data_IF_114635854056
#
_entry.id   IF_114635854056
#
_cell.length_a   1.000
_cell.length_b   1.000
_cell.length_c   1.000
_cell.angle_alpha   90.00
_cell.angle_beta   90.00
_cell.angle_gamma   90.00
#
_symmetry.space_group_name_H-M   'P 1'
#
loop_
_entity.id
_entity.type
_entity.pdbx_description
1 polymer ?
#
# COMPACT_ATOMS: atom_id res chain seq x y z
N UNK A 1 18.71 13.63 -24.62
CA UNK A 1 18.70 12.96 -23.58
C UNK A 1 18.26 11.53 -23.11
N UNK A 2 17.84 10.57 -22.63
CA UNK A 2 17.21 9.59 -21.86
C UNK A 2 17.15 9.71 -21.14
N UNK A 3 15.80 9.92 -20.46
CA UNK A 3 14.91 9.95 -19.33
C UNK A 3 14.58 8.46 -18.77
N UNK A 4 14.81 8.50 -17.72
CA UNK A 4 14.55 6.98 -16.81
C UNK A 4 13.85 7.72 -15.19
N UNK A 5 12.88 6.19 -14.85
CA UNK A 5 12.59 5.98 -13.58
C UNK A 5 13.56 5.87 -12.85
N UNK A 6 13.75 5.44 -11.27
CA UNK A 6 14.45 4.83 -10.23
C UNK A 6 13.00 4.32 -9.33
N UNK A 7 12.80 3.37 -9.37
CA UNK A 7 12.24 2.33 -8.64
C UNK A 7 12.92 1.84 -6.91
N UNK A 8 12.81 2.32 -5.83
CA UNK A 8 13.50 1.63 -5.24
C UNK A 8 12.65 0.95 -4.43
N UNK A 9 13.34 -0.18 -3.92
CA UNK A 9 12.79 -1.66 -3.51
C UNK A 9 13.42 -2.40 -2.49
N UNK A 10 13.06 -2.85 -1.39
CA UNK A 10 13.37 -3.79 -0.65
C UNK A 10 13.38 -5.44 -1.38
N UNK A 11 14.30 -6.35 -1.37
CA UNK A 11 14.44 -7.48 -1.88
C UNK A 11 14.10 -8.74 -1.29
N UNK A 12 12.93 -9.00 -0.80
CA UNK A 12 12.58 -9.92 0.46
C UNK A 12 12.69 -11.78 -0.32
N UNK A 13 13.23 -11.26 -1.61
CA UNK A 13 13.61 -13.08 -2.13
C UNK A 13 15.13 -13.03 -2.07
N UNK A 14 15.98 -11.90 -2.00
CA UNK A 14 17.50 -11.88 -1.57
C UNK A 14 17.45 -11.81 -0.05
N UNK A 15 17.54 -13.03 0.80
CA UNK A 15 17.71 -12.72 1.89
C UNK A 15 18.76 -12.20 2.86
N UNK A 16 20.33 -12.21 2.32
CA UNK A 16 21.24 -11.64 2.19
C UNK A 16 20.66 -10.00 2.30
N UNK A 17 19.73 -9.79 1.46
CA UNK A 17 19.92 -7.82 1.38
C UNK A 17 18.23 -8.07 1.57
N UNK A 18 17.38 -8.45 2.63
CA UNK A 18 16.26 -8.34 2.65
C UNK A 18 15.91 -6.91 3.86
N UNK A 19 16.77 -6.07 4.00
CA UNK A 19 16.78 -5.11 4.63
C UNK A 19 17.34 -3.70 3.76
N UNK A 20 17.96 -4.15 2.51
CA UNK A 20 18.59 -3.21 2.23
C UNK A 20 17.84 -3.05 0.72
N UNK A 21 17.94 -1.66 0.56
CA UNK A 21 17.41 -0.92 -0.53
C UNK A 21 18.07 -1.07 -1.65
N UNK A 22 17.25 -1.73 -2.84
CA UNK A 22 17.72 -1.56 -4.40
C UNK A 22 17.41 -0.77 -4.92
N UNK A 23 17.88 -0.07 -5.93
CA UNK A 23 17.66 0.71 -7.00
C UNK A 23 17.46 -0.41 -8.13
N UNK A 24 16.29 0.34 -9.17
CA UNK A 24 16.12 -0.52 -10.36
C UNK A 24 15.66 0.89 -11.01
N UNK A 25 16.44 1.21 -12.38
CA UNK A 25 16.58 2.19 -13.29
C UNK A 25 15.59 1.55 -14.53
N UNK A 26 14.96 2.36 -15.13
CA UNK A 26 13.53 1.86 -15.55
C UNK A 26 13.64 2.81 -16.99
N UNK A 27 13.86 2.88 -18.12
CA UNK A 27 13.58 3.67 -19.32
C UNK A 27 12.07 4.42 -19.43
N UNK A 28 12.12 5.27 -19.41
CA UNK A 28 10.88 6.02 -19.72
C UNK A 28 10.42 6.18 -20.96
N UNK A 29 9.28 5.72 -21.02
CA UNK A 29 8.53 5.32 -22.23
C UNK A 29 8.06 6.41 -22.97
N UNK A 30 8.34 7.81 -22.30
CA UNK A 30 8.10 9.20 -23.09
C UNK A 30 9.62 9.64 -24.24
N UNK A 31 10.21 8.37 -24.05
CA UNK A 31 11.22 8.55 -25.38
C UNK A 31 10.59 7.70 -26.40
N UNK A 32 9.57 7.23 -26.46
CA UNK A 32 9.21 6.00 -27.27
C UNK A 32 8.04 6.52 -28.32
N UNK A 33 6.59 6.93 -27.14
CA UNK A 33 5.90 7.34 -27.37
C UNK A 33 5.46 8.97 -26.82
N UNK A 34 4.36 9.53 -27.72
CA UNK A 34 4.03 11.29 -26.94
C UNK A 34 3.21 11.10 -25.95
N UNK A 35 2.79 10.15 -26.01
CA UNK A 35 1.49 9.73 -24.88
C UNK A 35 1.82 8.46 -24.19
N UNK A 36 1.54 8.20 -22.18
CA UNK A 36 1.55 7.13 -22.22
C UNK A 36 0.67 5.74 -22.73
N UNK A 37 1.02 5.23 -23.25
CA UNK A 37 0.17 3.81 -23.40
C UNK A 37 -0.60 3.12 -22.22
N UNK A 38 -2.01 3.45 -22.20
CA UNK A 38 -2.88 3.03 -21.21
C UNK A 38 -3.76 1.87 -21.41
N UNK A 39 -3.23 0.32 -20.31
CA UNK A 39 -3.40 -1.00 -20.42
C UNK A 39 -4.63 -0.83 -19.29
N UNK A 40 -5.67 -2.01 -20.32
CA UNK A 40 -7.04 -2.53 -20.00
C UNK A 40 -7.21 -3.15 -18.83
N UNK A 41 -8.09 -3.46 -17.94
CA UNK A 41 -8.39 -3.81 -16.91
C UNK A 41 -7.98 -5.18 -16.65
N UNK A 42 -8.97 -5.77 -17.77
CA UNK A 42 -8.33 -7.27 -18.58
C UNK A 42 -7.03 -7.92 -18.34
N UNK A 43 -6.36 -6.69 -19.06
CA UNK A 43 -3.95 -7.61 -18.68
C UNK A 43 -4.41 -7.93 -16.86
N UNK A 44 -4.97 -6.92 -15.86
CA UNK A 44 -4.30 -7.05 -14.71
C UNK A 44 -5.39 -8.02 -14.36
N UNK A 45 -6.43 -8.45 -14.43
CA UNK A 45 -7.37 -8.88 -14.21
C UNK A 45 -7.21 -10.41 -14.38
N UNK A 46 -6.40 -10.99 -15.61
CA UNK A 46 -5.76 -12.37 -15.93
C UNK A 46 -4.53 -12.45 -15.11
N UNK A 47 -3.44 -11.09 -15.05
CA UNK A 47 -2.61 -11.35 -13.85
C UNK A 47 -2.85 -11.79 -12.85
N UNK A 48 -3.84 -11.38 -12.11
CA UNK A 48 -4.20 -11.24 -10.63
C UNK A 48 -4.86 -12.71 -10.67
N UNK A 49 -5.60 -13.16 -11.59
CA UNK A 49 -5.88 -14.78 -11.75
C UNK A 49 -4.81 -15.65 -11.87
N UNK A 50 -3.94 -15.67 -12.59
CA UNK A 50 -2.59 -16.10 -12.68
C UNK A 50 -1.67 -15.97 -11.06
N UNK A 51 -1.64 -14.99 -9.99
CA UNK A 51 -1.07 -14.97 -9.25
C UNK A 51 -2.03 -16.24 -8.20
N UNK A 52 -2.98 -15.80 -8.37
CA UNK A 52 -4.09 -17.25 -7.23
C UNK A 52 -3.34 -18.79 -7.94
N UNK A 53 -3.38 -19.05 -9.15
CA UNK A 53 -3.72 -20.29 -9.69
C UNK A 53 -1.92 -21.07 -9.87
N UNK A 54 -0.93 -20.23 -10.23
CA UNK A 54 0.47 -20.43 -10.35
C UNK A 54 1.46 -19.72 -9.57
N UNK A 55 2.01 -20.76 -9.00
CA UNK A 55 3.24 -20.42 -7.90
C UNK A 55 4.50 -19.63 -8.49
N UNK A 56 4.73 -19.62 -9.66
CA UNK A 56 5.61 -19.02 -10.05
C UNK A 56 5.00 -17.28 -10.66
N UNK A 57 3.74 -16.98 -10.41
CA UNK A 57 3.48 -15.78 -10.35
C UNK A 57 3.26 -15.25 -8.69
N UNK A 58 3.65 -14.11 -8.20
CA UNK A 58 3.35 -14.06 -6.86
C UNK A 58 3.55 -12.62 -6.49
N UNK A 59 2.88 -11.92 -5.86
CA UNK A 59 2.81 -10.37 -5.31
C UNK A 59 3.41 -10.23 -3.92
N UNK A 60 4.40 -8.80 -3.83
CA UNK A 60 5.24 -8.63 -3.08
C UNK A 60 5.05 -7.11 -2.78
N UNK A 61 5.02 -6.42 -1.76
CA UNK A 61 4.91 -5.06 -0.87
C UNK A 61 6.41 -5.22 -1.00
N UNK A 62 6.66 -4.18 -1.61
CA UNK A 62 8.07 -3.67 -1.42
C UNK A 62 8.61 -2.72 -1.97
N UNK A 63 7.77 -1.76 -3.17
CA UNK A 63 8.43 -0.60 -3.35
C UNK A 63 8.05 0.50 -1.74
N UNK A 64 9.57 1.39 -1.87
CA UNK A 64 9.87 2.66 -1.19
C UNK A 64 9.93 3.62 -1.52
N UNK A 65 10.18 4.01 -2.45
CA UNK A 65 10.53 5.18 -3.13
C UNK A 65 10.55 5.09 -5.11
N UNK A 66 9.58 5.93 -5.70
CA UNK A 66 9.70 6.36 -6.78
C UNK A 66 10.54 7.39 -7.41
N UNK A 67 11.58 8.07 -7.96
CA UNK A 67 11.71 8.84 -8.56
C UNK A 67 11.34 8.95 -9.88
N UNK A 68 10.57 10.09 -10.39
CA UNK A 68 10.94 10.70 -11.95
C UNK A 68 12.22 11.10 -12.94
N UNK A 69 12.03 10.98 -14.12
CA UNK A 69 13.10 11.46 -14.68
C UNK A 69 13.73 13.19 -14.42
N UNK A 70 13.06 13.89 -14.09
CA UNK A 70 13.42 15.47 -13.59
C UNK A 70 14.08 15.41 -11.82
N UNK A 71 14.09 14.02 -11.04
CA UNK A 71 14.57 13.91 -9.96
C UNK A 71 13.74 14.36 -8.82
N UNK A 72 11.76 14.18 -9.91
CA UNK A 72 10.65 14.31 -8.63
C UNK A 72 9.90 13.25 -8.00
N UNK A 73 9.85 13.13 -6.55
CA UNK A 73 9.37 12.48 -5.91
C UNK A 73 7.90 11.83 -6.03
N UNK A 74 7.51 10.74 -6.21
CA UNK A 74 5.99 10.79 -6.59
C UNK A 74 5.83 9.73 -5.25
N UNK A 75 4.25 10.28 -4.80
CA UNK A 75 3.58 9.22 -3.95
C UNK A 75 3.23 7.44 -4.68
N UNK A 76 3.66 7.02 -4.09
CA UNK A 76 3.76 5.59 -4.32
C UNK A 76 2.65 4.59 -4.19
N UNK A 77 1.78 4.69 -3.75
CA UNK A 77 0.36 4.30 -3.58
C UNK A 77 0.21 3.96 -5.07
N UNK A 78 -0.25 4.70 -5.90
CA UNK A 78 -0.82 4.68 -7.24
C UNK A 78 0.24 3.29 -8.52
N UNK A 79 1.17 2.63 -7.77
CA UNK A 79 2.12 2.29 -9.03
C UNK A 79 2.26 1.11 -8.57
N UNK A 80 2.58 0.52 -9.61
CA UNK A 80 2.96 -1.48 -9.31
C UNK A 80 4.11 -1.56 -10.22
N UNK A 81 5.31 -2.01 -10.02
CA UNK A 81 6.12 -2.97 -10.64
C UNK A 81 6.56 -3.94 -10.87
N UNK A 82 5.79 -4.62 -12.30
CA UNK A 82 5.85 -5.93 -12.88
C UNK A 82 7.02 -5.89 -12.98
N UNK A 83 7.81 -7.15 -12.30
CA UNK A 83 9.32 -7.68 -12.58
C UNK A 83 8.89 -9.50 -13.32
N UNK A 84 9.27 -9.88 -14.61
CA UNK A 84 9.07 -11.45 -15.18
C UNK A 84 10.07 -11.56 -15.90
N UNK A 85 10.88 -13.02 -16.08
CA UNK A 85 11.44 -13.65 -16.71
C UNK A 85 10.42 -14.88 -17.85
N UNK A 86 10.74 -15.21 -18.87
CA UNK A 86 10.02 -16.29 -19.40
C UNK A 86 11.38 -17.39 -19.81
N UNK A 87 10.74 -18.99 -20.35
CA UNK A 87 11.68 -20.20 -20.31
C UNK A 87 12.56 -19.87 -21.32
N UNK A 88 12.55 -18.24 -21.81
CA UNK A 88 13.85 -18.26 -22.71
C UNK A 88 14.60 -17.40 -22.21
N UNK A 89 14.63 -16.86 -21.33
CA UNK A 89 15.29 -15.90 -19.94
C UNK A 89 15.75 -14.62 -20.45
N UNK A 90 14.43 -14.39 -21.09
CA UNK A 90 13.79 -13.06 -21.51
C UNK A 90 13.60 -12.03 -20.44
N UNK A 91 14.04 -11.20 -19.65
CA UNK A 91 13.50 -10.28 -18.73
C UNK A 91 12.65 -9.14 -18.92
N UNK A 92 11.25 -9.04 -18.20
CA UNK A 92 10.05 -7.87 -18.47
C UNK A 92 10.61 -7.30 -17.62
N UNK A 93 10.62 -5.98 -16.69
CA UNK A 93 10.47 -4.78 -16.04
C UNK A 93 9.87 -3.79 -16.83
N UNK A 94 8.16 -3.45 -16.31
CA UNK A 94 7.82 -2.72 -16.25
C UNK A 94 6.90 -1.72 -14.91
N UNK A 95 7.06 -0.14 -15.44
CA UNK A 95 6.85 0.36 -14.18
C UNK A 95 4.85 1.12 -14.36
N UNK A 96 3.92 0.64 -13.86
CA UNK A 96 2.68 1.33 -13.98
C UNK A 96 2.08 2.16 -13.15
N UNK A 97 1.37 3.04 -13.52
CA UNK A 97 1.02 3.84 -12.57
C UNK A 97 -1.05 3.66 -12.38
N UNK A 98 -1.18 3.68 -11.68
CA UNK A 98 -2.52 2.97 -11.66
C UNK A 98 -3.37 5.02 -12.47
N UNK A 99 -4.34 4.51 -12.46
CA UNK A 99 -5.62 5.46 -13.24
C UNK A 99 -5.90 6.11 -11.58
N UNK A 100 -6.85 5.51 -11.05
CA UNK A 100 -7.69 5.25 -10.05
C UNK A 100 -7.26 4.38 -9.21
N UNK A 101 -7.36 4.63 -7.64
CA UNK A 101 -6.74 3.62 -6.78
C UNK A 101 -8.03 2.52 -6.02
N UNK A 102 -9.34 2.80 -6.87
CA UNK A 102 -10.25 1.46 -7.00
C UNK A 102 -10.04 0.68 -7.94
N UNK A 103 -10.34 -1.11 -7.07
CA UNK A 103 -10.47 -2.30 -7.38
C UNK A 103 -11.05 -2.25 -9.17
N UNK A 104 -12.06 -1.85 -8.90
CA UNK A 104 -12.84 -2.25 -10.13
C UNK A 104 -12.77 -0.90 -11.63
N UNK A 105 -11.59 -0.27 -11.63
CA UNK A 105 -11.37 0.56 -13.03
C UNK A 105 -10.10 0.39 -13.13
N UNK A 106 -9.41 -0.73 -12.87
CA UNK A 106 -8.41 -1.00 -12.41
C UNK A 106 -6.79 -0.53 -13.69
N UNK A 107 -7.43 0.49 -14.58
CA UNK A 107 -7.01 0.85 -15.70
C UNK A 107 -5.36 1.38 -15.46
N UNK A 108 -3.97 1.10 -16.07
CA UNK A 108 -3.03 1.53 -15.37
C UNK A 108 -2.19 2.54 -16.85
N UNK A 109 -1.48 3.25 -16.77
CA UNK A 109 -0.99 3.71 -17.76
C UNK A 109 0.94 3.03 -17.46
N UNK A 110 1.08 2.70 -18.34
CA UNK A 110 2.47 2.09 -18.52
C UNK A 110 2.98 3.30 -18.59
N UNK A 111 4.53 3.57 -18.01
CA UNK A 111 4.94 4.78 -17.93
C UNK A 111 6.63 4.32 -18.18
N UNK A 112 7.35 3.05 -18.01
CA UNK A 112 8.89 2.97 -18.07
C UNK A 112 8.80 1.39 -17.84
N UNK A 113 10.09 1.21 -18.67
CA UNK A 113 10.15 -0.84 -18.71
C UNK A 113 11.85 -0.77 -18.85
N UNK A 114 12.27 -1.79 -18.85
CA UNK A 114 13.45 -2.61 -19.08
C UNK A 114 13.73 -4.29 -19.38
N UNK A 115 14.04 -4.49 -19.79
CA UNK A 115 15.80 -3.79 -20.38
C UNK A 115 15.63 -2.85 -21.07
N UNK A 116 16.22 -1.81 -21.63
CA UNK A 116 16.63 -1.01 -23.01
C UNK A 116 15.83 -1.43 -24.60
N UNK A 117 16.65 -2.81 -24.61
CA UNK A 117 16.01 -3.54 -25.85
C UNK A 117 15.05 -3.55 -25.84
N UNK A 118 13.87 -3.78 -24.66
CA UNK A 118 12.28 -3.71 -24.57
C UNK A 118 11.88 -2.32 -25.42
N UNK A 119 12.47 -1.20 -24.99
CA UNK A 119 12.20 -0.07 -25.65
C UNK A 119 12.48 0.19 -27.17
N UNK A 120 13.49 -0.09 -27.45
CA UNK A 120 13.81 -0.53 -29.38
C UNK A 120 12.94 -1.32 -30.11
N UNK A 121 12.34 -2.08 -29.18
CA UNK A 121 10.99 -3.09 -29.88
C UNK A 121 9.95 -2.57 -29.55
N UNK A 122 9.70 -2.26 -28.68
CA UNK A 122 8.61 -0.99 -28.33
C UNK A 122 8.55 0.55 -29.63
N UNK A 123 9.71 0.97 -29.63
CA UNK A 123 10.01 1.94 -30.92
C UNK A 123 9.86 1.17 -32.07
N UNK A 124 10.33 0.34 -32.68
CA UNK A 124 10.16 -0.46 -34.30
C UNK A 124 8.53 -0.78 -34.15
N UNK A 125 7.72 -1.62 -33.31
CA UNK A 125 6.86 -2.07 -33.33
C UNK A 125 5.90 -1.55 -32.73
N UNK A 126 5.54 -0.30 -32.37
CA UNK A 126 4.98 0.48 -31.46
C UNK A 126 3.83 -0.79 -30.27
N UNK A 127 2.15 -0.73 -30.90
CA UNK A 127 1.36 -0.98 -29.98
C UNK A 127 1.20 -2.69 -30.36
N UNK A 128 1.82 -3.28 -31.37
CA UNK A 128 2.23 -4.89 -31.67
C UNK A 128 3.14 -5.40 -30.63
N UNK A 129 4.15 -4.50 -30.21
CA UNK A 129 5.15 -5.25 -29.77
C UNK A 129 4.23 -4.93 -27.97
N UNK A 130 3.66 -3.77 -27.50
CA UNK A 130 3.09 -3.64 -26.35
C UNK A 130 2.23 -5.15 -26.37
N UNK A 131 1.07 -5.40 -27.40
CA UNK A 131 0.34 -6.37 -27.36
C UNK A 131 0.79 -8.04 -26.88
N UNK A 132 1.96 -8.24 -27.73
CA UNK A 132 2.49 -9.37 -27.90
C UNK A 132 3.40 -9.46 -26.82
N UNK A 133 3.71 -8.25 -25.94
CA UNK A 133 4.80 -8.12 -25.13
C UNK A 133 3.72 -8.94 -23.82
N UNK A 134 2.42 -8.25 -23.04
CA UNK A 134 1.66 -8.40 -22.35
C UNK A 134 0.51 -9.44 -22.34
N UNK A 135 0.32 -9.88 -23.99
CA UNK A 135 -0.25 -11.46 -23.98
C UNK A 135 0.98 -12.43 -23.53
N UNK A 136 2.15 -12.49 -23.79
CA UNK A 136 3.39 -13.31 -23.41
C UNK A 136 3.06 -13.21 -21.50
N UNK A 137 3.23 -12.32 -20.99
CA UNK A 137 3.17 -11.92 -19.48
C UNK A 137 1.76 -12.53 -18.74
N UNK A 138 0.86 -12.76 -19.32
CA UNK A 138 -0.32 -13.31 -19.38
C UNK A 138 -0.33 -15.05 -19.88
N UNK A 139 0.81 -15.32 -20.15
CA UNK A 139 0.85 -17.02 -20.89
C UNK A 139 1.67 -17.13 -19.92
N UNK A 140 0.94 -18.16 -18.51
CA UNK A 140 1.75 -19.05 -17.53
C UNK A 140 2.87 -20.07 -17.92
N UNK A 141 1.97 -20.70 -18.67
CA UNK A 141 3.07 -21.82 -19.17
C UNK A 141 4.61 -21.51 -20.01
N UNK A 142 4.87 -19.66 -20.60
CA UNK A 142 5.84 -19.49 -21.10
C UNK A 142 6.60 -18.87 -20.52
N UNK A 143 6.17 -18.60 -19.07
CA UNK A 143 6.93 -18.00 -17.74
C UNK A 143 7.25 -18.69 -16.98
N UNK A 144 8.72 -18.43 -16.94
CA UNK A 144 9.64 -18.87 -15.68
C UNK A 144 9.06 -18.27 -14.35
N UNK A 145 9.05 -16.80 -14.12
CA UNK A 145 8.49 -16.30 -13.01
C UNK A 145 7.56 -15.04 -13.59
N UNK A 146 6.81 -14.62 -12.76
CA UNK A 146 6.09 -12.88 -13.13
C UNK A 146 5.94 -12.56 -11.17
N UNK A 147 6.36 -11.70 -11.01
CA UNK A 147 6.22 -10.66 -9.45
C UNK A 147 5.83 -9.59 -10.13
N UNK A 148 4.46 -9.16 -9.47
CA UNK A 148 3.82 -7.87 -8.90
C UNK A 148 4.31 -7.27 -7.85
N UNK A 149 5.35 -6.38 -7.67
CA UNK A 149 5.84 -5.62 -6.75
C UNK A 149 4.97 -4.34 -6.61
N UNK A 150 4.13 -4.09 -5.45
CA UNK A 150 3.51 -3.44 -4.65
C UNK A 150 4.02 -2.32 -3.58
N UNK A 151 3.48 -0.86 -3.44
CA UNK A 151 3.65 0.04 -2.37
C UNK A 151 4.03 -0.46 -1.06
N UNK A 152 4.86 -0.48 -0.52
CA UNK A 152 5.07 -1.36 0.98
C UNK A 152 5.11 -0.07 2.31
N UNK A 153 3.64 0.35 2.51
CA UNK A 153 3.74 1.27 3.28
C UNK A 153 3.71 2.57 3.01
N UNK A 154 4.44 3.80 3.88
CA UNK A 154 4.70 5.02 3.55
C UNK A 154 5.84 4.85 2.68
N UNK A 155 5.81 6.14 1.67
CA UNK A 155 7.27 6.15 0.73
C UNK A 155 8.93 6.88 1.48
N UNK A 156 9.73 6.62 1.62
CA UNK A 156 10.45 7.07 2.26
C UNK A 156 10.77 8.44 2.19
N UNK A 157 10.86 9.39 1.26
CA UNK A 157 10.78 10.72 1.88
C UNK A 157 9.46 10.98 2.15
N UNK A 158 8.45 10.61 2.72
CA UNK A 158 7.33 10.91 2.86
C UNK A 158 7.65 10.57 4.46
N UNK A 159 8.20 9.05 5.18
CA UNK A 159 9.29 8.92 6.14
C UNK A 159 10.12 9.98 6.64
N UNK A 160 10.55 10.60 5.89
CA UNK A 160 11.07 11.55 6.20
C UNK A 160 10.91 12.86 7.03
N UNK A 161 9.95 13.46 5.60
CA UNK A 161 8.80 14.49 6.30
C UNK A 161 8.45 14.44 7.54
N UNK A 162 7.92 13.11 7.68
CA UNK A 162 7.18 12.82 8.83
C UNK A 162 8.16 12.75 10.16
N UNK A 163 9.45 12.42 9.99
CA UNK A 163 10.69 12.40 10.81
C UNK A 163 11.13 14.22 11.34
N UNK A 164 10.46 14.47 9.84
CA UNK A 164 10.75 15.90 10.29
C UNK A 164 9.95 17.56 10.58
N UNK A 165 8.86 16.12 11.06
CA UNK A 165 8.21 16.99 11.93
C UNK A 165 8.05 17.76 12.81
N UNK A 166 8.39 18.53 13.02
CA UNK A 166 8.47 19.57 13.85
C UNK A 166 9.05 19.25 15.40
N UNK A 167 9.79 19.39 15.74
CA UNK A 167 10.84 19.68 17.34
C UNK A 167 9.48 20.42 18.17
N UNK A 168 8.64 21.29 17.55
CA UNK A 168 7.65 22.12 18.32
C UNK A 168 6.27 21.01 18.58
N UNK A 169 5.99 19.89 17.57
CA UNK A 169 5.02 18.91 17.13
C UNK A 169 5.54 17.75 18.59
N UNK A 170 6.67 17.33 18.65
CA UNK A 170 7.40 16.81 20.00
C UNK A 170 7.26 17.48 21.21
N UNK A 171 7.42 18.52 21.24
CA UNK A 171 7.12 19.43 22.29
C UNK A 171 5.82 19.43 23.12
N UNK A 172 4.78 19.68 21.64
CA UNK A 172 3.05 19.44 22.50
C UNK A 172 2.85 18.09 22.70
N UNK A 173 3.81 16.77 22.25
CA UNK A 173 3.15 15.32 22.45
C UNK A 173 3.93 15.46 24.22
N UNK A 174 5.22 16.33 24.29
CA UNK A 174 5.50 16.27 25.82
C UNK A 174 4.84 16.99 26.92
N UNK A 175 4.32 17.95 26.19
CA UNK A 175 3.59 18.95 26.97
C UNK A 175 1.94 17.97 27.43
N UNK A 176 1.61 17.39 26.65
CA UNK A 176 0.07 16.13 27.17
C UNK A 176 0.82 15.43 27.69
N UNK A 177 2.06 14.80 28.17
CA UNK A 177 2.46 14.05 29.08
C UNK A 177 2.78 14.60 30.30
N UNK A 178 3.09 16.17 30.13
CA UNK A 178 3.39 16.99 31.36
C UNK A 178 2.11 16.99 32.06
N UNK A 179 0.79 17.56 31.06
CA UNK A 179 -0.30 17.68 31.88
C UNK A 179 -1.22 16.37 32.13
N UNK A 180 -0.45 14.89 31.65
CA UNK A 180 -0.89 13.57 32.22
C UNK A 180 -0.60 13.90 34.03
N UNK A 181 0.62 15.16 34.64
CA UNK A 181 1.51 14.34 35.67
C UNK A 181 1.19 15.17 36.52
N UNK A 182 0.71 16.88 35.98
CA UNK A 182 -0.06 17.84 37.00
C UNK A 182 -1.25 17.00 37.82
N UNK A 183 -1.19 17.19 39.19
CA UNK A 183 -1.99 16.57 40.05
C UNK A 183 -3.07 17.43 39.49
N UNK A 184 -4.42 16.95 39.14
CA UNK A 184 -5.48 17.34 39.28
C UNK A 184 -6.28 18.17 40.24
N UNK A 185 -5.79 19.31 40.57
CA UNK A 185 -6.39 20.46 41.63
C UNK A 185 -7.60 20.66 41.39
N UNK A 186 -8.65 20.23 40.81
CA UNK A 186 -9.94 20.06 40.41
C UNK A 186 -10.68 19.62 39.91
N UNK A 187 -9.79 17.87 40.48
CA UNK A 187 -10.87 16.74 39.73
C UNK A 187 -11.92 16.65 39.23
N UNK A 188 -12.06 16.58 37.78
CA UNK A 188 -12.95 14.69 37.28
C UNK A 188 -12.72 15.19 35.28
N UNK A 189 -12.11 13.91 35.11
CA UNK A 189 -12.64 14.05 33.54
C UNK A 189 -12.95 12.51 33.36
N UNK A 190 -13.10 11.72 34.14
CA UNK A 190 -14.02 10.30 34.14
C UNK A 190 -14.52 9.92 35.46
N UNK A 191 -15.99 9.55 35.49
CA UNK A 191 -16.68 9.33 36.58
C UNK A 191 -15.89 7.73 36.91
N UNK A 192 -15.47 7.74 38.05
CA UNK A 192 -14.82 6.11 38.83
C UNK A 192 -15.87 5.55 39.27
N UNK A 193 -17.10 5.80 38.72
CA UNK A 193 -18.54 4.73 39.38
C UNK A 193 -18.65 4.27 37.83
N UNK A 194 -18.18 3.58 37.57
CA UNK A 194 -18.80 2.25 36.79
C UNK A 194 -19.46 1.19 37.97
N UNK A 195 -20.95 1.49 37.26
CA UNK A 195 -21.50 0.75 38.56
C UNK A 195 -21.15 -0.90 37.77
N UNK A 196 -20.91 -1.77 39.25
CA UNK A 196 -21.26 -3.05 39.14
C UNK A 196 -22.54 -3.47 39.59
N UNK A 197 -22.53 -4.35 39.18
CA UNK A 197 -23.90 -5.48 39.32
C UNK A 197 -23.96 -6.20 40.97
N UNK A 198 -24.94 -5.64 42.00
CA UNK A 198 -25.05 -5.87 43.66
C UNK A 198 -24.64 -7.50 43.42
N UNK A 199 -25.20 -8.10 43.05
CA UNK A 199 -24.96 -9.47 42.96
C UNK A 199 -24.04 -10.35 42.34
N UNK A 200 -24.04 -10.13 40.68
CA UNK A 200 -22.63 -10.31 40.03
C UNK A 200 -21.58 -10.00 40.27
N UNK A 201 -21.08 -8.84 40.75
CA UNK A 201 -19.84 -7.78 40.75
C UNK A 201 -19.55 -7.79 39.61
N UNK A 202 -19.56 -8.09 38.02
CA UNK A 202 -19.58 -7.71 37.21
C UNK A 202 -19.83 -6.19 36.71
N UNK A 203 -18.27 -5.42 36.20
CA UNK A 203 -18.55 -4.21 35.42
C UNK A 203 -19.96 -4.06 34.37
N UNK A 204 -20.84 -2.99 34.42
CA UNK A 204 -21.63 -2.99 33.52
C UNK A 204 -21.53 -2.20 32.14
N UNK A 205 -20.96 -2.28 31.83
CA UNK A 205 -20.54 -1.70 30.16
C UNK A 205 -21.45 -1.31 29.34
N UNK A 206 -22.24 -1.72 29.55
CA UNK A 206 -23.87 -1.37 28.42
C UNK A 206 -25.18 -0.50 29.41
N UNK A 207 -24.77 0.85 29.16
CA UNK A 207 -25.41 1.55 29.70
C UNK A 207 -25.43 2.94 28.37
N UNK A 208 -26.73 2.17 27.65
CA UNK A 208 -27.39 3.63 26.57
C UNK A 208 -28.34 3.65 27.14
N UNK A 209 -28.35 5.01 27.30
CA UNK A 209 -29.44 5.92 27.54
C UNK A 209 -30.09 6.21 29.21
N UNK A 210 -29.24 7.11 29.67
CA UNK A 210 -29.22 7.87 30.74
C UNK A 210 -30.26 8.96 30.13
N UNK A 211 -31.68 8.52 30.19
CA UNK A 211 -32.17 10.21 29.70
C UNK A 211 -33.43 9.54 30.80
N UNK A 212 -34.08 10.30 31.98
CA UNK A 212 -34.75 10.60 32.35
C UNK A 212 -35.63 9.45 32.97
N UNK A 213 -36.06 9.42 34.52
CA UNK A 213 -37.30 8.90 35.14
C UNK A 213 -37.23 7.33 34.69
N UNK A 214 -37.44 6.18 36.13
CA UNK A 214 -38.55 5.49 35.98
C UNK A 214 -38.24 3.73 34.74
N UNK A 215 -36.76 3.49 34.27
CA UNK A 215 -36.66 2.36 33.99
C UNK A 215 -35.97 1.16 34.96
N UNK A 216 -36.75 -0.08 35.01
CA UNK A 216 -36.17 -1.14 35.86
C UNK A 216 -35.17 -1.38 35.62
N UNK A 217 -33.53 -1.27 36.37
CA UNK A 217 -32.44 -1.76 35.86
C UNK A 217 -32.49 -3.24 35.90
N UNK A 218 -32.24 -4.01 34.73
CA UNK A 218 -31.37 -5.54 34.42
C UNK A 218 -30.23 -5.50 34.53
N UNK A 219 -29.64 -6.73 35.00
CA UNK A 219 -28.36 -6.93 34.44
C UNK A 219 -28.25 -7.75 33.37
N UNK A 220 -27.80 -7.46 32.82
CA UNK A 220 -27.69 -8.39 31.29
C UNK A 220 -26.67 -9.51 31.49
N UNK A 221 -25.94 -9.79 32.46
CA UNK A 221 -24.79 -10.85 32.76
C UNK A 221 -25.76 -11.52 33.57
N UNK A 222 -26.43 -11.63 34.42
CA UNK A 222 -26.87 -12.32 35.44
C UNK A 222 -28.59 -12.19 35.28
N UNK A 223 -29.30 -11.14 35.22
CA UNK A 223 -30.60 -11.31 35.15
C UNK A 223 -31.05 -10.38 36.52
N UNK A 224 -30.07 -9.58 37.19
CA UNK A 224 -30.67 -9.05 38.65
C UNK A 224 -31.15 -7.64 38.43
N UNK A 225 -32.09 -7.66 39.24
CA UNK A 225 -33.19 -6.54 38.89
C UNK A 225 -33.60 -6.01 40.56
N UNK A 226 -33.18 -4.75 40.02
CA UNK A 226 -33.71 -3.90 41.56
C UNK A 226 -34.99 -2.99 41.32
N UNK A 227 -35.84 -3.51 42.56
CA UNK A 227 -36.88 -3.37 42.01
C UNK A 227 -37.00 -2.48 43.04
N UNK A 228 -37.38 -1.31 43.12
CA UNK A 228 -37.74 0.15 44.43
C UNK A 228 -39.18 0.02 44.23
#
# INVERSE_FOLDING_TARGET
MSSFFSVFTFTPWDSLNSKSLTEVKLFSLKNIFKTFPVIEPEFFDDVLSNLYKFKHYSWIECIKRIVGPNNEDYDIKPWNFIWGMDNERRIFQFLFQKVKDEVKDSQATLVALAPPELGKLFNQYKEEAILRTLSLLNGPKRMKFLMVLAPKGKSIAEEQQLLHVNKKDLERLKFNEVLKQIPNIKGQWFPEYSPRCPNCKKLITEIKGFNVGLVKFICPKCGYKKIK
#
